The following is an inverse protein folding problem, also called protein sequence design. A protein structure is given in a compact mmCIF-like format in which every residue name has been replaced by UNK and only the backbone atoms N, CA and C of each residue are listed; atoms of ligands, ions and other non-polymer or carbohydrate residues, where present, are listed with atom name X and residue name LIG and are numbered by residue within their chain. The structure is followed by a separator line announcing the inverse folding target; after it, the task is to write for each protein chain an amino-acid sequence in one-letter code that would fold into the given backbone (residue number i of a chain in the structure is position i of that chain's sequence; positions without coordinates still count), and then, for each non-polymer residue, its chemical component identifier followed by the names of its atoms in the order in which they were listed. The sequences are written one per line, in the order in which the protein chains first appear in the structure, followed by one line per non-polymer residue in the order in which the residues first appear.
data_IF_433260441662
#
_entry.id   IF_433260441662
#
_cell.length_a   1.000
_cell.length_b   1.000
_cell.length_c   1.000
_cell.angle_alpha   90.00
_cell.angle_beta   90.00
_cell.angle_gamma   90.00
#
_symmetry.space_group_name_H-M   'P 1'
#
loop_
_entity.id
_entity.type
_entity.pdbx_description
1 polymer ?
#
# COMPACT_ATOMS: atom_id res chain seq x y z
N UNK A 1 17.03 -27.13 41.77
CA UNK A 1 17.07 -26.87 39.91
C UNK A 1 17.01 -25.38 39.73
N UNK A 2 18.31 -25.44 38.80
CA UNK A 2 18.39 -24.03 38.22
C UNK A 2 18.71 -24.19 36.95
N UNK A 3 17.16 -24.13 36.55
CA UNK A 3 16.67 -23.83 34.95
C UNK A 3 17.58 -22.83 34.56
N UNK A 4 18.53 -23.81 33.48
CA UNK A 4 19.69 -22.51 32.38
C UNK A 4 18.59 -22.63 31.39
N UNK A 5 18.06 -21.17 30.64
CA UNK A 5 17.85 -21.09 30.00
C UNK A 5 18.45 -21.27 28.40
N UNK A 6 18.49 -22.59 28.46
CA UNK A 6 18.86 -23.07 27.06
C UNK A 6 18.81 -22.51 25.52
N UNK A 7 17.67 -22.04 25.59
CA UNK A 7 17.24 -21.36 24.18
C UNK A 7 17.27 -19.32 24.14
N UNK A 8 17.21 -18.86 25.65
CA UNK A 8 17.51 -17.33 25.67
C UNK A 8 19.08 -16.87 24.91
N UNK A 9 18.68 -16.20 23.42
CA UNK A 9 19.78 -15.18 23.45
C UNK A 9 19.82 -14.15 24.04
N UNK A 10 20.35 -13.79 25.03
CA UNK A 10 20.31 -12.21 25.53
C UNK A 10 21.24 -11.02 24.40
N UNK A 11 20.24 -10.49 23.78
CA UNK A 11 20.62 -9.71 22.94
C UNK A 11 20.40 -8.45 23.66
N UNK A 12 21.01 -7.84 24.10
CA UNK A 12 21.00 -6.02 24.48
C UNK A 12 21.02 -5.40 23.40
N UNK A 13 19.65 -4.93 22.57
CA UNK A 13 19.78 -3.49 22.02
C UNK A 13 20.47 -2.70 22.13
N UNK A 14 21.59 -1.89 21.67
CA UNK A 14 22.01 -0.62 21.29
C UNK A 14 21.03 -0.01 21.04
N UNK A 15 20.58 1.33 22.08
CA UNK A 15 19.20 2.18 20.97
C UNK A 15 20.40 2.99 20.76
N UNK A 16 20.35 2.98 19.25
CA UNK A 16 20.72 3.90 18.56
C UNK A 16 20.13 5.40 18.80
N UNK A 17 21.36 6.34 18.40
CA UNK A 17 21.44 7.71 19.10
C UNK A 17 20.42 8.43 17.58
N UNK A 18 19.38 8.80 18.07
CA UNK A 18 18.27 9.49 16.88
C UNK A 18 18.29 10.13 16.37
N UNK A 19 19.61 11.14 17.10
CA UNK A 19 19.53 12.66 17.14
C UNK A 19 20.69 13.23 16.34
N UNK A 20 21.34 12.59 15.25
CA UNK A 20 22.39 12.78 14.12
C UNK A 20 21.30 12.85 13.13
N UNK A 21 20.40 13.30 12.85
CA UNK A 21 19.50 13.02 11.92
C UNK A 21 18.62 14.43 12.43
N UNK A 22 18.69 15.83 12.71
CA UNK A 22 17.97 16.87 12.96
C UNK A 22 17.80 17.85 11.95
N UNK A 23 18.39 17.60 10.67
CA UNK A 23 19.13 18.54 9.63
C UNK A 23 18.00 18.95 8.70
N UNK A 24 16.96 18.08 8.12
CA UNK A 24 15.80 17.62 7.11
C UNK A 24 14.51 17.44 7.91
N UNK A 25 14.10 18.22 8.75
CA UNK A 25 12.62 18.13 8.86
C UNK A 25 12.15 19.30 8.23
N UNK A 26 11.20 18.70 6.69
CA UNK A 26 10.52 19.55 6.51
C UNK A 26 9.51 20.36 7.37
N UNK A 27 9.34 21.81 6.88
CA UNK A 27 8.67 23.06 7.94
C UNK A 27 6.96 22.15 7.70
N UNK A 28 6.10 22.37 8.83
CA UNK A 28 5.14 21.91 8.93
C UNK A 28 4.00 22.05 7.78
N UNK A 29 3.95 23.48 7.04
CA UNK A 29 3.44 24.02 6.05
C UNK A 29 4.02 22.86 4.96
N UNK A 30 4.94 22.17 4.55
CA UNK A 30 5.99 21.25 3.31
C UNK A 30 4.86 20.02 3.82
N UNK A 31 4.61 19.67 5.05
CA UNK A 31 4.55 18.12 5.26
C UNK A 31 3.09 18.25 5.13
N UNK A 32 2.01 19.52 5.24
CA UNK A 32 0.91 19.17 5.12
C UNK A 32 0.72 19.81 3.87
N UNK A 33 1.61 19.89 2.76
CA UNK A 33 1.48 20.57 1.37
C UNK A 33 1.62 19.08 0.62
N UNK A 34 2.40 17.88 1.07
CA UNK A 34 2.71 16.97 0.83
C UNK A 34 1.58 15.83 0.62
N UNK A 35 1.10 16.00 1.97
CA UNK A 35 0.28 15.17 2.86
C UNK A 35 -0.91 15.40 1.91
N UNK A 36 -1.72 16.75 1.71
CA UNK A 36 -2.83 17.09 0.62
C UNK A 36 -2.88 16.41 -0.43
N UNK A 37 -1.52 16.28 -1.27
CA UNK A 37 -0.97 15.93 -2.32
C UNK A 37 -1.18 14.93 -2.64
N UNK A 38 -0.19 13.24 -1.51
CA UNK A 38 -0.36 12.25 -1.27
C UNK A 38 -2.22 11.84 -1.22
N UNK A 39 -3.14 12.81 -0.36
CA UNK A 39 -4.34 12.35 -0.54
C UNK A 39 -4.81 12.78 -1.43
N UNK A 40 -5.01 13.72 -2.30
CA UNK A 40 -5.47 13.85 -3.53
C UNK A 40 -5.16 12.61 -4.54
N UNK A 41 -4.18 12.15 -4.75
CA UNK A 41 -3.53 10.95 -5.39
C UNK A 41 -4.41 9.73 -4.97
N UNK A 42 -4.27 9.57 -3.82
CA UNK A 42 -4.76 8.25 -3.05
C UNK A 42 -6.30 8.26 -3.71
N UNK A 43 -6.86 9.45 -3.86
CA UNK A 43 -8.71 9.86 -4.23
C UNK A 43 -8.71 9.55 -5.71
N UNK A 44 -7.80 10.06 -6.31
CA UNK A 44 -7.76 9.64 -8.05
C UNK A 44 -8.01 8.39 -8.19
N UNK A 45 -6.87 7.18 -7.48
CA UNK A 45 -6.34 5.95 -8.21
C UNK A 45 -7.66 5.18 -7.29
N UNK A 46 -8.14 5.52 -5.52
CA UNK A 46 -9.59 5.04 -5.53
C UNK A 46 -10.49 5.25 -6.89
N UNK A 47 -10.91 6.24 -7.59
CA UNK A 47 -12.03 6.68 -8.53
C UNK A 47 -11.89 5.68 -9.69
N UNK A 48 -10.49 5.75 -10.12
CA UNK A 48 -9.94 4.77 -11.55
C UNK A 48 -10.29 3.44 -11.10
N UNK A 49 -9.80 2.96 -9.96
CA UNK A 49 -9.63 1.44 -9.74
C UNK A 49 -11.77 1.24 -9.64
N UNK A 50 -12.26 2.07 -9.18
CA UNK A 50 -13.56 1.99 -8.74
C UNK A 50 -14.09 1.78 -10.31
N UNK A 51 -13.99 2.97 -10.84
CA UNK A 51 -14.36 2.54 -12.83
C UNK A 51 -14.19 1.54 -13.32
N UNK A 52 -13.20 1.05 -13.41
CA UNK A 52 -12.51 -0.14 -13.94
C UNK A 52 -13.09 -1.12 -13.42
N UNK A 53 -13.63 -1.35 -12.06
CA UNK A 53 -14.26 -2.18 -11.39
C UNK A 53 -16.08 -2.71 -11.97
N UNK A 54 -16.16 -1.92 -11.86
CA UNK A 54 -17.97 -1.41 -12.39
C UNK A 54 -18.23 -1.52 -13.86
N UNK A 55 -16.49 -1.17 -14.57
CA UNK A 55 -17.18 -1.57 -15.85
C UNK A 55 -16.78 -3.32 -16.27
N UNK A 56 -15.29 -3.80 -15.19
CA UNK A 56 -15.29 -5.41 -15.53
C UNK A 56 -16.60 -6.40 -15.08
N UNK A 57 -17.59 -5.63 -14.24
CA UNK A 57 -18.49 -5.97 -13.64
C UNK A 57 -19.58 -5.99 -14.68
N UNK A 58 -19.72 -5.19 -15.47
CA UNK A 58 -20.99 -4.92 -16.64
C UNK A 58 -20.52 -5.58 -17.55
N UNK A 59 -19.49 -5.82 -17.77
CA UNK A 59 -18.92 -6.60 -19.05
C UNK A 59 -19.26 -8.14 -18.76
N UNK A 60 -19.18 -8.83 -17.71
CA UNK A 60 -18.90 -9.66 -16.77
C UNK A 60 -20.79 -9.87 -17.07
N UNK A 61 -21.28 -9.20 -16.66
CA UNK A 61 -22.78 -9.54 -16.12
C UNK A 61 -23.80 -9.63 -17.53
N UNK A 62 -23.22 -9.03 -18.42
CA UNK A 62 -23.56 -9.22 -19.84
C UNK A 62 -23.42 -10.42 -21.01
N UNK A 63 -24.50 -11.19 -20.82
CA UNK A 63 -24.12 -12.63 -21.36
C UNK A 63 -24.02 -12.49 -22.72
N UNK A 64 -24.47 -11.86 -23.64
CA UNK A 64 -23.95 -11.20 -25.17
C UNK A 64 -22.66 -10.26 -25.48
N UNK A 65 -21.83 -10.14 -24.21
CA UNK A 65 -20.78 -9.66 -24.27
C UNK A 65 -19.93 -9.92 -25.38
N UNK A 66 -19.75 -11.60 -25.20
CA UNK A 66 -18.58 -12.10 -25.77
C UNK A 66 -19.10 -12.95 -26.78
N UNK A 67 -20.42 -12.67 -27.28
CA UNK A 67 -21.38 -13.35 -28.45
C UNK A 67 -20.36 -13.17 -29.73
N UNK A 68 -20.16 -12.24 -30.09
CA UNK A 68 -19.24 -12.17 -31.26
C UNK A 68 -17.74 -12.46 -31.04
N UNK A 69 -17.27 -12.64 -30.06
CA UNK A 69 -15.81 -12.97 -30.18
C UNK A 69 -15.68 -14.51 -30.93
N UNK A 70 -14.51 -14.31 -31.46
CA UNK A 70 -14.18 -16.11 -32.21
C UNK A 70 -14.06 -17.00 -30.80
N UNK A 71 -14.32 -18.63 -31.18
CA UNK A 71 -14.79 -19.18 -30.44
C UNK A 71 -13.10 -19.40 -29.62
N UNK A 72 -12.50 -19.55 -28.81
CA UNK A 72 -10.99 -19.99 -28.12
C UNK A 72 -10.61 -21.17 -28.44
N UNK A 73 -9.95 -21.13 -29.29
CA UNK A 73 -9.79 -22.34 -30.07
C UNK A 73 -8.38 -22.89 -29.66
N UNK A 74 -8.44 -23.97 -28.87
CA UNK A 74 -6.80 -24.19 -28.18
C UNK A 74 -6.91 -26.00 -28.27
#
# INVERSE_FOLDING_TARGET
MSEKDEHGRDVELAKEDTTADEDEELTEEEKEARERRDEEQRRQDIEHKSVERENEALEQENPDNHRDEEPHTS
#
